data_IF_092644107039
#
_entry.id   IF_092644107039
#
_cell.length_a   1.000
_cell.length_b   1.000
_cell.length_c   1.000
_cell.angle_alpha   90.00
_cell.angle_beta   90.00
_cell.angle_gamma   90.00
#
_symmetry.space_group_name_H-M   'P 1'
#
loop_
_entity.id
_entity.type
_entity.pdbx_description
1 polymer ?
#
# COMPACT_ATOMS: atom_id res chain seq x y z
N UNK A 1 79.28 -5.09 -4.01
CA UNK A 1 79.16 -5.88 -5.23
C UNK A 1 77.20 -6.27 -4.39
N UNK A 2 76.58 -5.90 -5.36
CA UNK A 2 74.95 -6.56 -5.01
C UNK A 2 74.11 -6.12 -3.82
N UNK A 3 73.45 -4.99 -3.98
CA UNK A 3 71.66 -4.77 -4.55
C UNK A 3 70.67 -5.62 -3.52
N UNK A 4 69.88 -4.91 -2.68
CA UNK A 4 68.59 -4.87 -2.98
C UNK A 4 67.39 -6.21 -3.07
N UNK A 5 66.61 -5.99 -1.79
CA UNK A 5 65.46 -5.39 -1.73
C UNK A 5 64.54 -5.78 -0.58
N UNK A 6 63.30 -4.76 -0.13
CA UNK A 6 62.98 -4.58 0.90
C UNK A 6 61.51 -5.91 0.85
N UNK A 7 60.83 -5.99 1.77
CA UNK A 7 59.97 -6.52 1.81
C UNK A 7 58.98 -6.49 3.25
N UNK A 8 58.10 -5.43 3.20
CA UNK A 8 56.93 -4.60 4.17
C UNK A 8 55.91 -6.04 4.15
N UNK A 9 55.77 -6.31 5.13
CA UNK A 9 54.38 -6.91 5.27
C UNK A 9 53.05 -6.08 5.94
N UNK A 10 52.64 -6.19 5.55
CA UNK A 10 50.97 -5.81 5.56
C UNK A 10 50.18 -6.47 6.46
N UNK A 11 50.15 -6.59 7.51
CA UNK A 11 49.21 -7.49 8.20
C UNK A 11 47.81 -7.01 8.14
N UNK A 12 46.71 -7.28 7.65
CA UNK A 12 45.56 -6.42 7.09
C UNK A 12 44.82 -7.32 8.43
N UNK A 13 44.43 -6.17 9.26
CA UNK A 13 43.46 -6.12 10.58
C UNK A 13 42.24 -6.42 9.84
N UNK A 14 41.61 -7.82 10.13
CA UNK A 14 39.97 -7.60 9.47
C UNK A 14 39.20 -7.21 11.20
N UNK A 15 38.52 -6.09 10.92
CA UNK A 15 37.44 -5.10 11.97
C UNK A 15 36.35 -6.17 11.82
N UNK A 16 36.10 -6.64 12.71
CA UNK A 16 34.26 -7.54 12.84
C UNK A 16 33.76 -6.28 12.63
N UNK A 17 33.10 -5.70 12.57
CA UNK A 17 31.94 -4.65 12.88
C UNK A 17 30.55 -5.23 13.12
N UNK A 18 30.39 -4.74 14.67
CA UNK A 18 29.39 -5.49 15.62
C UNK A 18 27.91 -4.81 14.95
N UNK A 19 27.17 -5.65 14.79
CA UNK A 19 25.82 -5.29 14.78
C UNK A 19 25.24 -5.57 16.08
N UNK A 20 24.35 -3.63 16.66
CA UNK A 20 23.95 -4.09 17.51
C UNK A 20 22.44 -4.43 17.63
N UNK A 21 22.27 -5.90 18.09
CA UNK A 21 20.99 -6.01 18.16
C UNK A 21 21.21 -6.35 19.57
N UNK A 22 20.37 -6.33 20.82
CA UNK A 22 20.69 -6.59 21.75
C UNK A 22 20.47 -8.12 22.20
N UNK A 23 21.43 -8.77 22.60
CA UNK A 23 20.97 -10.98 22.57
C UNK A 23 19.59 -11.19 22.64
N UNK A 24 19.32 -11.99 21.38
CA UNK A 24 19.22 -13.61 22.47
C UNK A 24 18.80 -14.77 20.39
N UNK A 25 19.76 -15.21 20.57
CA UNK A 25 20.15 -16.34 19.44
C UNK A 25 20.46 -16.33 18.32
N UNK A 26 21.50 -16.89 17.65
CA UNK A 26 22.31 -16.14 16.00
C UNK A 26 21.40 -15.96 15.23
N UNK A 27 20.53 -14.91 14.83
CA UNK A 27 19.96 -14.11 14.35
C UNK A 27 20.38 -14.66 12.71
N UNK A 28 20.18 -15.70 11.70
CA UNK A 28 20.29 -16.16 10.53
C UNK A 28 20.34 -15.08 9.57
N UNK A 29 21.53 -14.63 8.77
CA UNK A 29 21.42 -13.74 7.80
C UNK A 29 20.95 -14.39 6.74
N UNK A 30 20.58 -13.49 5.68
CA UNK A 30 20.16 -13.55 4.54
C UNK A 30 20.71 -12.65 3.71
N UNK A 31 21.68 -12.66 2.77
CA UNK A 31 22.00 -11.98 1.81
C UNK A 31 21.13 -12.08 0.68
N UNK A 32 20.29 -11.29 0.43
CA UNK A 32 18.98 -11.20 -0.88
C UNK A 32 20.23 -11.44 -2.00
N UNK A 33 21.11 -10.62 -1.83
CA UNK A 33 21.96 -10.64 -3.36
C UNK A 33 22.32 -12.33 -3.88
N UNK A 34 22.26 -12.86 -2.84
CA UNK A 34 23.46 -14.35 -2.85
C UNK A 34 21.99 -15.45 -2.86
N UNK A 35 21.24 -15.75 -1.86
CA UNK A 35 20.24 -16.65 -1.66
C UNK A 35 18.99 -16.79 -1.88
N UNK A 36 19.05 -15.48 -2.78
CA UNK A 36 16.69 -14.53 -3.11
C UNK A 36 16.99 -15.18 -4.61
N UNK A 37 15.99 -15.39 -5.16
CA UNK A 37 15.49 -15.40 -6.28
C UNK A 37 15.24 -14.26 -6.64
N UNK A 38 16.24 -13.66 -7.75
CA UNK A 38 16.06 -12.28 -8.55
C UNK A 38 15.69 -12.59 -10.25
N UNK A 39 13.99 -11.98 -10.11
CA UNK A 39 13.83 -11.51 -11.40
C UNK A 39 13.15 -10.52 -12.12
N UNK A 40 13.42 -10.68 -13.22
CA UNK A 40 12.80 -9.37 -14.35
C UNK A 40 11.43 -9.57 -14.34
N UNK A 41 9.94 -8.90 -13.61
CA UNK A 41 8.57 -8.64 -13.58
C UNK A 41 8.08 -8.89 -15.13
N UNK A 42 7.19 -9.45 -15.13
CA UNK A 42 6.11 -9.32 -15.96
C UNK A 42 5.82 -7.94 -16.53
N UNK A 43 5.50 -7.66 -18.00
CA UNK A 43 5.21 -6.39 -18.27
C UNK A 43 4.03 -6.55 -19.31
N UNK A 44 3.07 -5.67 -19.31
CA UNK A 44 2.02 -5.43 -20.07
C UNK A 44 2.47 -5.32 -21.85
N UNK A 45 1.61 -6.44 -22.20
CA UNK A 45 2.10 -6.48 -23.90
C UNK A 45 0.69 -5.58 -24.24
N UNK A 46 -0.45 -5.93 -24.30
CA UNK A 46 -1.82 -5.64 -24.67
C UNK A 46 -2.84 -5.54 -23.19
N UNK A 47 -2.97 -4.43 -22.85
CA UNK A 47 -4.47 -4.47 -22.16
C UNK A 47 -5.39 -4.44 -23.15
N UNK A 48 -6.84 -5.14 -22.27
CA UNK A 48 -8.04 -5.47 -22.65
C UNK A 48 -8.56 -4.10 -22.25
N UNK A 49 -9.75 -3.67 -23.39
CA UNK A 49 -10.49 -2.33 -23.22
C UNK A 49 -11.91 -3.57 -22.66
N UNK A 50 -12.90 -2.08 -21.97
CA UNK A 50 -13.71 -2.80 -21.31
C UNK A 50 -14.97 -1.89 -21.86
N UNK A 51 -15.90 -1.70 -22.29
CA UNK A 51 -16.63 -1.01 -22.66
C UNK A 51 -17.61 -0.77 -21.55
N UNK A 52 -17.86 0.43 -20.68
CA UNK A 52 -18.62 0.34 -19.92
C UNK A 52 -20.09 0.41 -19.82
N UNK A 53 -20.86 -0.60 -18.90
CA UNK A 53 -22.12 -1.57 -19.00
C UNK A 53 -23.34 -0.35 -18.92
N UNK A 54 -24.33 -0.52 -20.24
CA UNK A 54 -25.39 0.40 -20.63
C UNK A 54 -26.59 0.30 -19.64
N UNK A 55 -26.55 -0.78 -18.47
CA UNK A 55 -27.29 -0.21 -17.29
C UNK A 55 -26.52 0.26 -16.20
N UNK A 56 -25.55 0.26 -15.99
CA UNK A 56 -24.53 0.71 -14.91
C UNK A 56 -24.62 2.37 -14.89
N UNK A 57 -24.56 2.30 -16.56
CA UNK A 57 -24.69 4.31 -17.44
C UNK A 57 -25.85 4.46 -16.97
N UNK A 58 -27.14 4.01 -17.37
CA UNK A 58 -28.18 4.40 -17.17
C UNK A 58 -28.76 4.55 -15.80
N UNK A 59 -28.00 3.81 -14.91
CA UNK A 59 -28.49 4.05 -13.29
C UNK A 59 -27.50 4.89 -12.98
N UNK A 60 -26.43 5.50 -13.49
CA UNK A 60 -25.31 6.82 -13.12
C UNK A 60 -24.80 5.62 -11.59
N UNK A 61 -24.31 4.31 -11.97
CA UNK A 61 -23.49 3.30 -11.09
C UNK A 61 -22.19 3.40 -11.55
N UNK A 62 -20.94 3.78 -10.58
CA UNK A 62 -19.62 3.55 -10.54
C UNK A 62 -18.94 3.29 -9.48
N UNK A 63 -17.94 2.57 -9.67
CA UNK A 63 -16.94 1.85 -9.01
C UNK A 63 -16.01 1.67 -8.98
N UNK A 64 -15.23 0.95 -7.78
CA UNK A 64 -13.91 0.03 -8.53
C UNK A 64 -14.31 -1.46 -8.15
N UNK A 65 -13.08 -2.01 -8.65
CA UNK A 65 -12.72 -3.33 -8.33
C UNK A 65 -11.10 -3.46 -8.41
N UNK A 66 -10.86 -3.74 -7.20
CA UNK A 66 -9.07 -4.30 -7.00
C UNK A 66 -9.48 -6.04 -6.73
N UNK A 67 -8.40 -6.09 -8.32
CA UNK A 67 -8.12 -7.43 -7.67
C UNK A 67 -7.15 -8.04 -7.47
N UNK A 68 -6.50 -8.91 -7.36
CA UNK A 68 -5.24 -10.08 -7.39
C UNK A 68 -5.08 -10.58 -8.41
N UNK A 69 -4.24 -11.28 -8.98
CA UNK A 69 -3.88 -12.70 -10.63
C UNK A 69 -2.85 -12.54 -10.54
N UNK A 70 -2.34 -13.78 -10.74
CA UNK A 70 -0.97 -14.54 -11.34
C UNK A 70 -0.54 -14.31 -12.84
N UNK A 71 0.53 -14.00 -13.38
CA UNK A 71 1.10 -13.95 -14.38
C UNK A 71 1.84 -15.45 -14.99
N UNK A 72 0.95 -15.93 -15.79
CA UNK A 72 1.75 -18.05 -15.47
C UNK A 72 3.05 -17.37 -17.28
N UNK A 73 3.54 -18.58 -17.30
CA UNK A 73 4.75 -18.46 -17.93
C UNK A 73 5.08 -18.29 -19.59
N UNK A 74 3.48 -18.60 -20.15
CA UNK A 74 2.97 -17.96 -21.29
C UNK A 74 2.61 -16.69 -20.96
N UNK A 75 2.35 -15.55 -20.05
CA UNK A 75 2.31 -14.59 -20.01
C UNK A 75 0.57 -14.18 -19.97
N UNK A 76 0.06 -15.31 -19.71
CA UNK A 76 -1.36 -15.29 -19.55
C UNK A 76 -1.57 -14.85 -17.95
N UNK A 77 -2.68 -14.58 -17.72
CA UNK A 77 -3.49 -13.70 -16.66
C UNK A 77 -4.21 -15.21 -15.97
N UNK A 78 -4.14 -15.46 -14.73
CA UNK A 78 -4.51 -16.63 -14.70
C UNK A 78 -4.72 -16.42 -12.52
N UNK A 79 -5.50 -17.28 -11.66
CA UNK A 79 -6.46 -17.50 -10.38
C UNK A 79 -6.34 -15.70 -10.39
N UNK A 80 -7.67 -15.00 -10.85
CA UNK A 80 -7.72 -13.59 -10.67
C UNK A 80 -8.96 -13.93 -9.29
N UNK A 81 -8.59 -13.27 -8.62
CA UNK A 81 -9.25 -12.79 -7.22
C UNK A 81 -9.39 -11.49 -7.02
N UNK A 82 -10.76 -11.49 -6.02
CA UNK A 82 -11.31 -10.48 -5.92
C UNK A 82 -11.33 -9.44 -4.36
N UNK A 83 -10.20 -8.47 -4.08
CA UNK A 83 -9.71 -7.63 -2.83
C UNK A 83 -10.64 -7.12 -2.55
N UNK A 84 -11.55 -6.64 -3.16
CA UNK A 84 -11.87 -5.41 -2.48
C UNK A 84 -13.21 -4.48 -3.91
N UNK A 85 -14.27 -4.29 -3.91
CA UNK A 85 -15.23 -3.88 -4.43
C UNK A 85 -16.54 -2.70 -3.80
N UNK A 86 -16.09 -1.97 -5.10
CA UNK A 86 -17.47 -0.88 -5.02
C UNK A 86 -17.99 -1.00 -6.02
N UNK A 87 -19.81 -0.97 -5.49
CA UNK A 87 -20.62 -0.89 -7.06
C UNK A 87 -21.14 -2.23 -7.30
N UNK A 88 -21.53 -2.16 -8.42
CA UNK A 88 -22.68 -3.16 -8.78
C UNK A 88 -21.48 -4.79 -9.51
N UNK A 89 -21.75 -5.57 -9.37
CA UNK A 89 -21.46 -7.01 -9.31
C UNK A 89 -20.96 -7.26 -10.82
N UNK A 90 -22.11 -6.54 -12.19
CA UNK A 90 -21.81 -6.08 -12.76
C UNK A 90 -20.64 -5.56 -13.58
N UNK A 91 -19.72 -4.85 -12.61
CA UNK A 91 -17.95 -4.71 -12.82
C UNK A 91 -17.16 -5.95 -12.93
N UNK A 92 -17.36 -7.00 -11.74
CA UNK A 92 -16.73 -7.99 -11.51
C UNK A 92 -16.97 -8.61 -12.68
N UNK A 93 -18.40 -8.82 -13.56
CA UNK A 93 -18.30 -10.41 -14.57
C UNK A 93 -17.81 -9.59 -15.80
N UNK A 94 -17.55 -7.79 -15.78
CA UNK A 94 -16.99 -7.67 -17.01
C UNK A 94 -15.40 -7.84 -16.87
N UNK A 95 -15.10 -7.73 -16.17
CA UNK A 95 -13.79 -7.98 -15.75
C UNK A 95 -12.96 -9.78 -16.11
N UNK A 96 -13.90 -10.32 -15.26
CA UNK A 96 -14.07 -12.17 -15.41
C UNK A 96 -14.03 -12.33 -17.17
N UNK A 97 -15.26 -11.63 -17.97
CA UNK A 97 -15.53 -11.98 -19.51
C UNK A 97 -14.15 -11.30 -20.13
N UNK A 98 -13.36 -10.20 -19.59
CA UNK A 98 -12.13 -10.16 -20.85
C UNK A 98 -10.37 -10.10 -20.27
N UNK A 99 -10.93 -10.62 -18.64
CA UNK A 99 -9.24 -11.20 -18.06
C UNK A 99 -8.38 -12.29 -18.92
N UNK A 100 -8.94 -12.95 -19.46
CA UNK A 100 -8.26 -13.89 -20.53
C UNK A 100 -7.60 -12.90 -21.68
N UNK A 101 -8.15 -11.77 -22.11
CA UNK A 101 -7.45 -11.02 -23.22
C UNK A 101 -6.64 -9.87 -22.79
N UNK A 102 -5.86 -10.08 -21.59
CA UNK A 102 -5.21 -9.23 -21.03
C UNK A 102 -3.81 -10.14 -21.58
N UNK A 103 -2.45 -9.73 -22.04
CA UNK A 103 -1.70 -10.11 -22.22
C UNK A 103 0.00 -9.45 -21.62
N UNK A 104 0.85 -10.38 -21.45
CA UNK A 104 1.99 -10.16 -20.86
C UNK A 104 2.95 -10.45 -21.04
N UNK A 105 4.61 -9.78 -21.22
CA UNK A 105 5.69 -10.66 -21.45
C UNK A 105 5.96 -11.31 -19.66
N UNK A 106 6.07 -12.35 -19.97
CA UNK A 106 5.64 -13.58 -18.62
C UNK A 106 7.25 -12.66 -17.51
N UNK A 107 7.16 -13.07 -16.49
CA UNK A 107 7.83 -12.89 -15.75
C UNK A 107 9.10 -13.94 -16.14
N UNK A 108 10.67 -13.19 -16.00
CA UNK A 108 12.08 -14.33 -16.16
C UNK A 108 13.04 -14.13 -15.21
N UNK A 109 13.37 -14.90 -14.85
CA UNK A 109 15.13 -15.69 -14.31
C UNK A 109 15.91 -16.31 -15.31
N UNK A 110 17.15 -15.43 -15.77
CA UNK A 110 17.88 -16.03 -16.29
C UNK A 110 17.32 -16.10 -17.77
N UNK A 111 16.25 -15.53 -17.84
CA UNK A 111 15.98 -15.15 -19.57
C UNK A 111 14.62 -16.61 -19.15
N UNK A 112 14.71 -17.69 -18.38
CA UNK A 112 13.62 -18.62 -18.43
C UNK A 112 12.05 -17.72 -17.79
N UNK A 113 10.66 -17.92 -18.12
CA UNK A 113 9.67 -17.87 -17.91
C UNK A 113 9.01 -18.54 -16.61
N UNK A 114 8.85 -17.67 -15.73
CA UNK A 114 8.17 -18.13 -14.70
C UNK A 114 6.91 -17.16 -14.40
N UNK A 115 6.24 -17.99 -13.36
CA UNK A 115 4.77 -17.97 -13.07
C UNK A 115 4.78 -16.18 -11.76
N UNK A 116 4.63 -15.31 -12.42
CA UNK A 116 4.76 -14.31 -11.41
C UNK A 116 3.31 -14.14 -10.67
N UNK A 117 3.57 -14.34 -9.18
CA UNK A 117 2.01 -14.32 -8.36
C UNK A 117 1.82 -12.86 -7.70
N UNK A 118 0.40 -12.54 -7.60
CA UNK A 118 0.11 -11.32 -6.29
C UNK A 118 -0.08 -9.81 -6.97
N UNK A 119 0.32 -9.57 -8.75
CA UNK A 119 -0.03 -8.71 -9.02
C UNK A 119 -1.29 -7.75 -8.74
N UNK A 120 -1.37 -6.47 -8.59
CA UNK A 120 -2.87 -6.21 -7.96
C UNK A 120 -3.08 -5.05 -9.19
N UNK A 121 -4.43 -5.15 -9.25
CA UNK A 121 -4.81 -4.23 -10.07
C UNK A 121 -6.45 -3.14 -9.94
N UNK A 122 -6.05 -2.09 -9.77
CA UNK A 122 -7.49 -1.17 -8.98
C UNK A 122 -7.96 -0.62 -10.90
N UNK A 123 -9.63 -1.29 -11.03
CA UNK A 123 -10.39 -0.96 -12.19
C UNK A 123 -11.18 0.18 -11.51
N UNK A 124 -10.87 1.37 -12.24
CA UNK A 124 -12.05 2.63 -12.11
C UNK A 124 -13.09 2.30 -12.86
N UNK A 125 -14.43 2.99 -12.41
CA UNK A 125 -15.64 2.66 -13.63
C UNK A 125 -15.80 4.35 -12.97
N UNK A 126 -15.82 5.34 -13.69
CA UNK A 126 -16.60 6.45 -13.44
C UNK A 126 -17.16 7.02 -14.92
N UNK A 127 -18.19 7.75 -14.17
CA UNK A 127 -18.81 8.53 -15.35
C UNK A 127 -18.59 9.49 -16.26
N UNK A 128 -17.54 10.07 -17.34
CA UNK A 128 -16.80 10.99 -17.36
C UNK A 128 -17.31 12.28 -18.30
N UNK A 129 -19.14 12.48 -17.92
CA UNK A 129 -20.07 13.21 -18.67
C UNK A 129 -21.25 13.56 -17.70
N UNK A 130 -20.73 13.96 -16.55
CA UNK A 130 -21.30 14.45 -15.42
C UNK A 130 -20.79 16.20 -16.45
N UNK A 131 -21.99 16.65 -16.69
CA UNK A 131 -22.08 18.46 -17.86
C UNK A 131 -21.29 19.22 -16.57
N UNK A 132 -21.18 20.14 -16.71
CA UNK A 132 -20.65 21.60 -15.65
C UNK A 132 -21.73 22.05 -14.92
N UNK A 133 -22.77 21.50 -15.68
CA UNK A 133 -24.59 21.63 -15.29
C UNK A 133 -25.03 21.20 -13.84
N UNK A 134 -24.19 19.84 -13.11
CA UNK A 134 -24.72 19.77 -11.96
C UNK A 134 -23.65 19.35 -10.67
N UNK A 135 -24.07 20.30 -9.26
CA UNK A 135 -22.74 19.88 -8.67
C UNK A 135 -22.48 18.96 -8.47
N UNK A 136 -21.07 17.91 -8.78
CA UNK A 136 -20.84 16.91 -8.22
C UNK A 136 -20.95 16.62 -6.40
N UNK A 137 -21.17 15.07 -6.20
CA UNK A 137 -22.73 14.68 -6.67
C UNK A 137 -23.52 14.54 -6.24
N UNK A 138 -24.95 14.48 -6.54
CA UNK A 138 -26.12 13.54 -6.46
C UNK A 138 -26.29 12.68 -5.88
N UNK A 139 -25.87 12.61 -4.17
CA UNK A 139 -26.25 10.87 -3.39
C UNK A 139 -27.63 10.49 -3.75
N UNK A 140 -27.75 9.37 -4.23
CA UNK A 140 -29.15 8.98 -3.72
C UNK A 140 -29.71 9.17 -2.65
N UNK A 141 -31.03 9.23 -2.74
CA UNK A 141 -32.02 9.49 -1.77
C UNK A 141 -31.80 8.84 -0.95
N UNK A 142 -32.25 7.42 -0.70
CA UNK A 142 -31.75 6.65 0.39
C UNK A 142 -30.40 6.94 1.05
N UNK A 143 -29.52 6.65 0.53
CA UNK A 143 -27.75 7.47 0.63
C UNK A 143 -28.44 8.51 1.62
N UNK A 144 -28.83 9.57 1.21
CA UNK A 144 -28.41 11.32 1.97
C UNK A 144 -29.53 10.73 2.88
N UNK A 145 -30.47 10.21 2.88
CA UNK A 145 -31.33 10.45 4.08
C UNK A 145 -30.17 9.29 5.48
N UNK A 146 -29.80 8.19 4.98
CA UNK A 146 -29.00 7.67 6.11
C UNK A 146 -27.76 8.10 6.57
N UNK A 147 -26.84 9.04 5.49
CA UNK A 147 -25.98 9.59 5.84
C UNK A 147 -26.56 10.81 7.17
N UNK A 148 -27.36 11.40 6.78
CA UNK A 148 -27.99 12.78 7.65
C UNK A 148 -27.93 11.93 8.83
N UNK A 149 -28.40 11.00 8.95
CA UNK A 149 -29.10 10.36 10.35
C UNK A 149 -27.33 9.64 10.77
N UNK A 150 -26.49 9.38 10.18
CA UNK A 150 -25.31 9.17 10.56
C UNK A 150 -24.40 10.27 11.46
N UNK A 151 -25.04 11.45 10.67
CA UNK A 151 -24.41 12.77 10.65
C UNK A 151 -24.62 13.09 11.94
N UNK A 152 -26.31 13.10 12.38
CA UNK A 152 -26.50 13.18 13.53
C UNK A 152 -26.49 12.90 14.55
N UNK A 153 -26.29 11.33 14.34
CA UNK A 153 -25.68 10.71 15.53
C UNK A 153 -24.22 10.71 15.60
N UNK A 154 -23.24 11.39 14.99
CA UNK A 154 -22.13 12.32 15.01
C UNK A 154 -21.64 13.29 16.19
N UNK A 155 -23.01 14.19 15.45
CA UNK A 155 -22.97 15.52 16.36
C UNK A 155 -23.73 14.84 17.43
N UNK A 156 -24.38 14.38 17.86
CA UNK A 156 -25.49 14.17 19.27
C UNK A 156 -24.09 13.44 20.46
N UNK A 157 -22.89 12.66 20.07
CA UNK A 157 -22.44 11.22 20.30
C UNK A 157 -22.80 10.03 20.87
N UNK A 158 -23.59 10.12 19.98
CA UNK A 158 -24.12 8.75 20.09
C UNK A 158 -23.30 7.10 19.04
N UNK A 159 -22.53 6.84 19.50
CA UNK A 159 -21.39 6.70 18.93
C UNK A 159 -22.02 4.40 18.56
N UNK A 160 -22.53 4.06 19.95
CA UNK A 160 -22.97 2.93 19.52
C UNK A 160 -24.12 2.51 18.86
N UNK A 161 -25.19 3.40 18.66
CA UNK A 161 -25.88 3.22 17.49
C UNK A 161 -25.49 3.62 15.60
N UNK A 162 -24.63 4.64 15.96
CA UNK A 162 -23.85 4.65 14.69
C UNK A 162 -22.63 4.05 14.16
N UNK A 163 -22.15 2.66 15.44
CA UNK A 163 -21.21 1.58 15.04
C UNK A 163 -22.56 0.46 14.39
N UNK A 164 -23.53 0.55 14.80
CA UNK A 164 -24.48 -0.56 14.61
C UNK A 164 -24.72 -0.40 12.59
N UNK A 165 -24.61 1.37 12.54
CA UNK A 165 -25.11 2.05 11.40
C UNK A 165 -24.25 1.50 10.28
N UNK A 166 -22.88 2.01 10.49
CA UNK A 166 -21.60 1.69 9.77
C UNK A 166 -22.01 -0.21 9.52
N UNK A 167 -22.27 -1.14 10.41
CA UNK A 167 -21.97 -2.27 9.89
C UNK A 167 -22.91 -2.61 9.09
N UNK A 168 -24.37 -1.93 8.88
CA UNK A 168 -25.43 -2.09 8.19
C UNK A 168 -24.71 -1.60 6.92
N UNK A 169 -23.69 -0.50 6.91
CA UNK A 169 -23.43 0.12 5.14
C UNK A 169 -21.97 -0.41 4.99
N UNK A 170 -21.21 -1.35 5.77
CA UNK A 170 -20.06 -1.69 4.96
C UNK A 170 -20.79 -2.96 4.58
N UNK A 171 -22.22 -3.34 4.82
CA UNK A 171 -23.01 -4.71 3.53
C UNK A 171 -23.29 -4.03 2.64
N UNK A 172 -23.50 -2.59 2.30
CA UNK A 172 -24.68 -1.79 1.38
C UNK A 172 -23.91 -1.45 0.47
N UNK A 173 -24.62 -2.02 -0.85
CA UNK A 173 -23.66 -1.72 -2.50
C UNK A 173 -23.94 -0.54 -2.14
N UNK A 174 -23.11 0.29 -1.87
CA UNK A 174 -22.13 1.99 -2.54
C UNK A 174 -21.79 1.58 -4.23
N UNK A 175 -22.83 2.87 -4.54
CA UNK A 175 -22.56 2.21 -6.07
C UNK A 175 -22.18 4.07 -6.88
N UNK A 176 -21.56 4.87 -5.88
CA UNK A 176 -21.06 6.13 -6.65
C UNK A 176 -20.26 6.72 -5.62
N UNK A 177 -19.35 7.00 -5.85
CA UNK A 177 -17.81 7.87 -4.98
C UNK A 177 -18.15 8.62 -4.43
N UNK A 178 -19.10 9.22 -4.89
CA UNK A 178 -19.37 10.49 -3.64
C UNK A 178 -19.91 9.69 -2.33
N UNK A 179 -20.87 9.05 -2.38
CA UNK A 179 -21.31 7.84 -1.83
C UNK A 179 -20.22 7.25 -0.78
N UNK A 180 -19.66 6.94 -1.15
CA UNK A 180 -18.27 5.81 -0.87
C UNK A 180 -17.47 7.29 -0.57
N UNK A 181 -16.95 7.92 -0.61
CA UNK A 181 -16.42 9.20 0.10
C UNK A 181 -17.10 9.59 1.21
N UNK A 182 -18.42 10.09 1.25
CA UNK A 182 -19.13 10.51 2.35
C UNK A 182 -19.12 9.96 3.65
N UNK A 183 -19.16 8.27 3.39
CA UNK A 183 -19.04 6.72 4.08
C UNK A 183 -17.90 6.78 5.04
N UNK A 184 -16.94 7.05 4.23
CA UNK A 184 -15.16 6.67 4.89
C UNK A 184 -15.23 7.71 5.75
N UNK A 185 -15.68 8.97 5.19
CA UNK A 185 -15.49 9.89 6.08
C UNK A 185 -16.12 10.13 7.55
N UNK A 186 -17.04 9.38 7.62
CA UNK A 186 -17.95 9.23 8.07
C UNK A 186 -17.27 8.04 9.18
N UNK A 187 -17.12 6.79 8.85
CA UNK A 187 -16.08 6.27 9.31
C UNK A 187 -14.87 6.60 10.16
N UNK A 188 -14.19 7.48 9.34
CA UNK A 188 -12.36 7.94 9.79
C UNK A 188 -13.45 8.95 11.38
N UNK A 189 -14.14 9.56 11.10
CA UNK A 189 -14.56 10.95 12.16
C UNK A 189 -15.22 9.64 13.32
N UNK A 190 -15.75 8.74 13.19
CA UNK A 190 -16.15 7.98 14.19
C UNK A 190 -14.76 7.01 14.73
N UNK A 191 -14.09 6.51 13.99
CA UNK A 191 -12.61 5.39 14.46
C UNK A 191 -11.98 7.03 15.46
N UNK A 192 -12.04 8.25 14.97
CA UNK A 192 -11.30 9.44 15.73
C UNK A 192 -11.73 9.33 17.22
N UNK A 193 -13.18 9.70 17.08
CA UNK A 193 -14.30 9.68 18.42
C UNK A 193 -14.21 8.75 19.48
N UNK A 194 -14.01 7.50 19.20
CA UNK A 194 -14.01 6.08 19.63
C UNK A 194 -12.49 5.58 19.80
N UNK A 195 -11.35 5.96 19.55
CA UNK A 195 -10.21 5.98 19.30
C UNK A 195 -10.18 4.31 18.80
N UNK A 196 -10.38 4.11 17.76
CA UNK A 196 -10.70 2.93 16.63
C UNK A 196 -9.08 2.62 16.35
N UNK A 197 -8.55 1.65 15.78
CA UNK A 197 -6.98 1.60 15.09
C UNK A 197 -7.10 2.81 13.93
N UNK A 198 -5.53 2.86 14.31
CA UNK A 198 -4.95 4.07 13.15
C UNK A 198 -4.89 3.32 11.56
N UNK A 199 -4.47 2.26 12.03
CA UNK A 199 -4.29 1.26 10.33
C UNK A 199 -5.83 1.58 9.89
N UNK A 200 -7.27 1.07 10.88
CA UNK A 200 -8.83 1.12 10.09
C UNK A 200 -8.85 2.77 9.76
N UNK A 201 -8.09 3.69 10.69
CA UNK A 201 -8.47 5.53 9.92
C UNK A 201 -7.56 5.68 8.63
N UNK A 202 -6.80 5.05 8.44
CA UNK A 202 -5.81 5.05 7.02
C UNK A 202 -6.49 4.56 5.83
N UNK A 203 -6.95 3.18 6.12
CA UNK A 203 -7.67 2.40 5.48
C UNK A 203 -9.17 3.76 4.97
N UNK A 204 -9.67 4.24 5.59
CA UNK A 204 -11.39 4.75 5.87
C UNK A 204 -10.54 5.90 4.53
N UNK A 205 -9.59 6.67 5.20
CA UNK A 205 -9.05 7.85 4.27
C UNK A 205 -8.68 7.20 2.59
N UNK A 206 -7.77 6.45 2.71
CA UNK A 206 -7.68 5.70 1.00
C UNK A 206 -8.87 5.45 0.69
N UNK A 207 -10.01 4.48 1.25
CA UNK A 207 -11.04 4.75 0.45
C UNK A 207 -12.12 5.94 0.07
N UNK A 208 -11.78 7.22 0.67
CA UNK A 208 -12.07 8.29 0.72
C UNK A 208 -11.06 8.92 -0.81
N UNK A 209 -10.10 8.71 -1.13
CA UNK A 209 -9.19 8.83 -2.31
C UNK A 209 -9.58 8.36 -3.31
N UNK A 210 -10.36 7.03 -3.40
CA UNK A 210 -10.35 6.07 -5.02
C UNK A 210 -11.06 7.31 -6.23
N UNK A 211 -11.50 8.00 -5.76
CA UNK A 211 -12.60 9.10 -6.98
C UNK A 211 -11.29 9.81 -7.07
N UNK A 212 -11.54 10.34 -8.55
CA UNK A 212 -10.89 11.36 -9.68
C UNK A 212 -11.32 12.44 -9.18
N UNK A 213 -11.38 13.47 -8.38
CA UNK A 213 -11.67 14.81 -8.48
C UNK A 213 -11.51 15.87 -9.68
N UNK A 214 -12.93 16.12 -9.99
CA UNK A 214 -12.73 17.34 -11.29
C UNK A 214 -12.83 18.68 -10.06
N UNK A 215 -14.35 18.78 -9.46
CA UNK A 215 -14.65 19.57 -8.76
C UNK A 215 -13.65 20.40 -7.67
N UNK A 216 -13.03 21.42 -8.09
CA UNK A 216 -11.86 22.05 -7.06
C UNK A 216 -12.78 21.71 -5.51
N UNK A 217 -13.81 22.50 -5.25
CA UNK A 217 -13.51 21.56 -3.64
C UNK A 217 -13.48 20.67 -3.37
N UNK A 218 -14.09 19.33 -4.33
CA UNK A 218 -13.29 17.73 -3.66
C UNK A 218 -11.89 17.76 -4.00
N UNK A 219 -11.19 18.47 -4.98
CA UNK A 219 -9.70 18.36 -4.70
C UNK A 219 -9.28 19.33 -3.91
N UNK A 220 -9.58 20.24 -3.50
CA UNK A 220 -9.28 21.10 -1.82
C UNK A 220 -9.79 19.53 -0.71
N UNK A 221 -10.56 19.23 -0.80
CA UNK A 221 -10.61 17.82 0.70
C UNK A 221 -9.88 16.78 0.02
N UNK A 222 -9.71 16.27 -1.02
CA UNK A 222 -8.48 15.25 -1.20
C UNK A 222 -6.89 15.99 -0.47
N UNK A 223 -6.58 17.09 -0.69
CA UNK A 223 -5.50 17.43 -0.33
C UNK A 223 -5.38 17.49 1.66
N UNK A 224 -6.56 17.82 2.32
CA UNK A 224 -6.94 17.93 3.05
C UNK A 224 -6.90 16.02 4.19
N UNK A 225 -7.46 15.23 3.48
CA UNK A 225 -7.28 13.68 3.43
C UNK A 225 -5.64 13.37 3.39
N UNK A 226 -5.04 13.48 2.17
CA UNK A 226 -3.77 13.91 1.97
C UNK A 226 -2.60 14.21 2.96
N UNK A 227 -3.22 15.34 3.68
CA UNK A 227 -2.08 15.95 4.81
C UNK A 227 -2.27 14.51 6.27
N UNK A 228 -3.97 14.59 6.28
CA UNK A 228 -4.30 13.45 7.70
C UNK A 228 -3.52 11.88 7.54
N UNK A 229 -3.72 11.78 6.08
CA UNK A 229 -2.90 10.46 5.90
C UNK A 229 -1.49 10.60 6.18
N UNK A 230 -0.88 11.60 5.58
CA UNK A 230 0.64 11.69 6.00
C UNK A 230 1.04 11.57 7.63
N UNK A 231 0.40 12.52 8.43
CA UNK A 231 0.02 12.35 10.10
C UNK A 231 0.19 10.88 10.72
N UNK A 232 -0.95 10.27 10.18
CA UNK A 232 -1.42 9.12 10.38
C UNK A 232 -0.12 7.67 9.67
N UNK A 233 0.50 7.85 9.05
CA UNK A 233 1.54 7.08 7.98
C UNK A 233 2.26 7.52 9.14
N UNK A 234 3.25 8.30 9.42
CA UNK A 234 3.85 9.08 10.34
C UNK A 234 3.86 8.24 11.62
N UNK A 235 2.76 8.66 12.59
CA UNK A 235 2.82 7.95 13.64
C UNK A 235 2.54 6.85 13.61
N UNK A 236 2.47 6.04 12.91
CA UNK A 236 2.45 4.63 12.79
C UNK A 236 4.10 4.29 11.87
N UNK A 237 5.06 5.11 11.82
CA UNK A 237 6.25 4.76 11.92
C UNK A 237 6.06 4.11 10.25
N UNK A 238 5.12 4.24 9.35
CA UNK A 238 5.13 4.20 7.42
C UNK A 238 5.57 5.41 6.95
N UNK A 239 7.47 5.55 7.27
CA UNK A 239 7.98 6.70 7.06
C UNK A 239 7.51 7.21 5.31
N UNK A 240 7.85 5.81 4.78
CA UNK A 240 7.98 6.05 3.12
C UNK A 240 6.75 6.15 2.73
N UNK A 241 5.65 5.62 2.96
CA UNK A 241 4.03 5.79 2.89
C UNK A 241 3.59 7.35 3.07
N UNK A 242 4.06 7.66 4.45
CA UNK A 242 4.00 9.46 4.61
C UNK A 242 4.70 10.31 3.45
N UNK A 243 5.90 10.29 3.51
CA UNK A 243 6.41 10.93 2.44
C UNK A 243 5.83 10.81 0.78
N UNK A 244 5.51 9.35 -0.17
CA UNK A 244 4.85 9.88 -0.52
C UNK A 244 3.57 10.90 -0.34
N UNK A 245 2.21 10.45 0.81
CA UNK A 245 1.81 11.39 1.03
C UNK A 245 2.12 13.07 0.94
N UNK A 246 2.92 13.58 1.66
CA UNK A 246 3.34 14.23 1.39
C UNK A 246 3.99 15.17 -0.05
N UNK A 247 4.86 14.41 -0.82
CA UNK A 247 4.92 14.80 -1.90
C UNK A 247 4.17 14.93 -3.17
N UNK A 248 2.76 13.98 -2.75
CA UNK A 248 1.74 14.10 -3.81
C UNK A 248 1.21 15.44 -3.23
N UNK A 249 0.91 15.69 -2.08
CA UNK A 249 0.43 17.04 -1.38
C UNK A 249 1.21 18.19 -1.90
N UNK A 250 2.42 18.43 -2.26
CA UNK A 250 3.02 19.42 -2.33
C UNK A 250 2.83 19.48 -3.99
N UNK A 251 3.06 18.41 -4.33
CA UNK A 251 2.53 18.88 -5.98
C UNK A 251 0.86 19.65 -6.40
N UNK A 252 0.14 19.63 -5.46
CA UNK A 252 -1.51 20.01 -5.30
C UNK A 252 -1.52 21.75 -5.17
N UNK A 253 -2.10 22.43 -5.83
CA UNK A 253 -2.33 23.79 -6.03
C UNK A 253 -3.23 23.70 -4.38
N UNK A 254 -3.41 22.79 -3.72
CA UNK A 254 -4.04 23.42 -2.51
C UNK A 254 -3.51 22.95 -1.38
N UNK A 255 -2.03 23.20 -1.84
CA UNK A 255 -1.36 22.96 -0.46
C UNK A 255 -0.70 23.74 0.32
N UNK A 256 -0.90 24.90 0.08
CA UNK A 256 -0.39 26.10 0.98
C UNK A 256 -0.57 26.63 1.70
N UNK A 257 -1.90 26.36 2.37
CA UNK A 257 -2.30 26.46 3.69
C UNK A 257 -2.01 25.12 4.63
N UNK A 258 -1.91 24.33 4.43
CA UNK A 258 -1.31 22.98 4.68
C UNK A 258 -0.05 22.69 5.14
N UNK A 259 0.53 22.90 4.21
CA UNK A 259 2.04 22.24 4.27
C UNK A 259 2.93 23.11 5.23
N UNK A 260 2.76 24.44 6.02
CA UNK A 260 3.48 25.00 7.16
C UNK A 260 3.16 23.95 8.43
N UNK A 261 1.39 23.35 8.54
CA UNK A 261 1.35 22.56 9.83
C UNK A 261 1.79 21.11 9.40
N UNK A 262 2.84 20.77 8.76
CA UNK A 262 3.10 19.33 8.84
C UNK A 262 4.94 19.36 8.71
N UNK A 263 4.86 20.87 8.34
CA UNK A 263 6.58 21.05 8.45
C UNK A 263 7.61 20.25 9.73
N UNK A 264 7.41 20.14 10.85
CA UNK A 264 7.49 19.67 12.61
C UNK A 264 7.55 18.43 11.83
N UNK A 265 6.56 17.87 11.48
CA UNK A 265 6.40 16.36 11.27
C UNK A 265 6.94 16.01 10.51
N UNK A 266 7.39 16.42 9.28
CA UNK A 266 8.41 16.44 7.95
C UNK A 266 9.94 16.07 8.67
N UNK A 267 10.33 16.87 9.68
CA UNK A 267 11.39 16.79 10.31
C UNK A 267 11.85 16.05 11.21
N UNK A 268 10.43 15.34 11.89
CA UNK A 268 10.65 14.13 12.83
C UNK A 268 10.84 13.15 11.68
N UNK A 269 9.73 12.88 10.74
CA UNK A 269 10.55 11.85 9.77
C UNK A 269 11.75 12.01 9.28
N UNK A 270 12.19 12.89 8.43
CA UNK A 270 13.69 12.93 8.63
C UNK A 270 14.44 12.58 9.33
N UNK A 271 14.75 13.11 10.84
CA UNK A 271 15.61 12.54 11.67
C UNK A 271 15.01 11.06 12.18
N UNK A 272 14.22 10.56 11.85
CA UNK A 272 13.80 8.56 12.15
C UNK A 272 14.15 8.18 11.04
N UNK A 273 14.10 8.39 9.70
CA UNK A 273 14.76 8.20 8.83
C UNK A 273 16.72 8.24 8.58
N UNK A 274 16.98 9.11 9.31
CA UNK A 274 18.50 9.33 9.44
C UNK A 274 18.89 9.24 10.32
N UNK A 275 18.39 8.48 11.22
CA UNK A 275 18.59 7.87 13.00
C UNK A 275 18.83 6.73 12.75
N UNK A 276 20.04 6.30 13.85
CA UNK A 276 20.64 4.50 13.81
C UNK A 276 19.34 3.72 14.62
N UNK A 277 18.23 4.33 15.14
CA UNK A 277 17.80 3.42 15.85
C UNK A 277 16.57 2.78 15.05
N UNK A 278 16.38 1.61 15.17
CA UNK A 278 14.92 1.10 14.77
C UNK A 278 14.18 1.64 14.34
N UNK A 279 13.73 0.58 13.31
CA UNK A 279 12.25 1.03 12.65
C UNK A 279 11.71 0.26 12.84
N UNK A 280 11.01 0.20 13.53
CA UNK A 280 9.30 -0.94 14.02
C UNK A 280 7.92 -0.26 13.23
N UNK A 281 7.63 -1.16 12.37
CA UNK A 281 6.05 -1.09 12.16
C UNK A 281 5.41 -2.40 12.78
N UNK A 282 4.30 -2.23 12.91
CA UNK A 282 3.04 -3.30 13.07
C UNK A 282 1.62 -3.58 12.79
N UNK A 283 1.54 -4.12 11.15
CA UNK A 283 0.14 -3.80 10.78
C UNK A 283 -1.12 -4.99 10.46
N UNK A 284 -1.90 -4.92 10.96
CA UNK A 284 -2.97 -6.09 10.34
C UNK A 284 -3.37 -6.09 9.12
N UNK A 285 -3.09 -7.78 8.50
CA UNK A 285 -3.58 -7.72 7.02
C UNK A 285 -5.22 -7.44 7.28
N UNK A 286 -6.29 -6.93 6.28
CA UNK A 286 -6.69 -6.77 5.83
C UNK A 286 -7.33 -7.76 5.21
N UNK A 287 -8.95 -7.33 4.71
CA UNK A 287 -9.79 -8.59 3.18
C UNK A 287 -9.20 -9.52 2.58
N UNK A 288 -7.61 -8.43 1.81
CA UNK A 288 -7.19 -9.13 0.61
C UNK A 288 -6.08 -9.91 0.74
N UNK A 289 -5.93 -10.46 2.27
CA UNK A 289 -4.84 -11.22 2.70
C UNK A 289 -3.33 -10.74 2.35
N UNK A 290 -3.14 -9.46 1.57
CA UNK A 290 -1.79 -9.05 1.50
C UNK A 290 -1.32 -7.73 2.18
N UNK A 291 -0.24 -7.99 2.86
CA UNK A 291 0.23 -6.89 3.40
C UNK A 291 1.57 -6.37 2.34
N UNK A 292 1.90 -4.97 2.32
CA UNK A 292 2.42 -4.26 1.79
C UNK A 292 3.24 -3.26 2.68
N UNK A 293 4.30 -3.13 2.13
CA UNK A 293 5.32 -2.20 3.27
C UNK A 293 6.55 -1.93 2.78
N UNK A 294 6.36 -0.24 2.26
CA UNK A 294 7.99 0.20 1.94
C UNK A 294 8.90 0.48 2.69
N UNK A 295 10.18 -0.37 2.33
CA UNK A 295 10.96 -0.62 3.31
C UNK A 295 11.73 1.34 3.17
N UNK A 296 11.48 1.54 4.43
CA UNK A 296 12.75 2.83 5.05
C UNK A 296 14.28 2.29 4.84
N UNK A 297 14.80 1.52 5.13
CA UNK A 297 15.87 0.78 5.53
C UNK A 297 16.25 -0.50 4.36
N UNK A 298 17.55 -1.13 4.71
CA UNK A 298 18.02 -1.83 3.77
C UNK A 298 17.69 -3.52 4.51
N UNK A 299 18.50 -3.69 5.74
CA UNK A 299 18.25 -4.41 6.88
C UNK A 299 16.61 -4.37 7.54
N UNK A 300 15.89 -5.82 7.52
CA UNK A 300 14.78 -5.80 8.01
C UNK A 300 14.80 -7.24 8.60
N UNK A 301 13.87 -7.56 9.19
CA UNK A 301 12.66 -8.46 9.93
C UNK A 301 11.78 -8.36 9.87
N UNK A 302 10.99 -10.01 9.78
CA UNK A 302 9.36 -10.22 9.40
C UNK A 302 9.26 -10.84 10.34
N UNK A 303 7.91 -10.56 11.65
CA UNK A 303 7.38 -11.30 12.99
C UNK A 303 6.21 -11.49 12.13
N UNK A 304 5.56 -12.40 12.43
CA UNK A 304 4.55 -13.08 12.01
C UNK A 304 4.28 -14.63 12.39
N UNK A 305 3.34 -14.48 13.29
CA UNK A 305 2.68 -15.64 14.09
C UNK A 305 1.74 -16.84 12.70
N UNK A 306 1.47 -16.16 11.99
CA UNK A 306 0.28 -16.81 11.21
C UNK A 306 1.38 -17.61 9.74
N UNK A 307 1.17 -18.41 9.37
CA UNK A 307 1.57 -18.86 8.33
C UNK A 307 1.79 -18.33 7.00
N UNK A 308 2.83 -18.22 6.51
CA UNK A 308 3.73 -16.92 5.00
C UNK A 308 3.41 -17.98 4.08
N UNK A 309 2.85 -17.68 3.17
CA UNK A 309 2.25 -18.52 1.79
C UNK A 309 3.12 -17.99 0.66
N UNK A 310 3.46 -16.84 0.94
CA UNK A 310 4.13 -15.98 -0.34
C UNK A 310 5.23 -14.53 0.33
N UNK A 311 6.35 -14.31 0.09
CA UNK A 311 7.28 -13.06 -0.21
C UNK A 311 7.80 -12.98 -0.64
N UNK A 312 7.61 -11.45 -1.18
CA UNK A 312 8.80 -10.82 -2.33
C UNK A 312 9.07 -9.30 -1.97
N UNK A 313 10.30 -8.78 -2.19
CA UNK A 313 10.87 -7.47 -2.95
C UNK A 313 10.18 -6.88 -4.13
N UNK A 314 9.34 -5.86 -4.40
CA UNK A 314 9.68 -5.27 -5.61
C UNK A 314 10.17 -3.67 -5.38
N UNK A 315 11.25 -4.05 -6.17
CA UNK A 315 11.76 -3.15 -6.52
C UNK A 315 12.26 -3.15 -7.32
N UNK A 316 12.29 -1.40 -7.78
CA UNK A 316 12.11 -0.70 -9.03
C UNK A 316 11.85 -1.26 -10.07
N UNK A 317 12.99 -2.05 -11.05
CA UNK A 317 12.92 -2.78 -12.19
C UNK A 317 13.16 -3.99 -12.37
N UNK A 318 12.80 -4.78 -10.80
CA UNK A 318 13.16 -5.99 -10.68
C UNK A 318 12.76 -6.56 -9.38
N UNK A 319 12.45 -7.82 -9.11
CA UNK A 319 11.62 -8.56 -7.89
C UNK A 319 12.92 -9.20 -7.46
N UNK A 320 12.39 -9.63 -5.95
CA UNK A 320 13.25 -10.82 -5.68
C UNK A 320 12.50 -11.85 -4.21
N UNK A 321 12.32 -12.60 -4.90
CA UNK A 321 11.46 -13.79 -4.16
C UNK A 321 11.91 -14.33 -3.37
N UNK A 322 11.78 -14.30 -2.16
CA UNK A 322 12.20 -14.55 -0.47
C UNK A 322 11.24 -15.86 0.18
N UNK A 323 12.27 -17.02 0.28
CA UNK A 323 11.74 -18.00 1.27
C UNK A 323 11.47 -17.09 2.33
N UNK A 324 10.62 -17.11 3.12
CA UNK A 324 10.21 -16.76 4.70
C UNK A 324 10.54 -17.49 5.67
N UNK A 325 11.62 -17.06 6.60
CA UNK A 325 12.36 -17.69 7.64
C UNK A 325 11.54 -16.98 8.96
N UNK A 326 11.73 -17.51 10.05
CA UNK A 326 11.49 -16.78 11.16
C UNK A 326 12.97 -16.66 11.96
N UNK A 327 13.35 -15.61 12.88
CA UNK A 327 14.02 -14.97 13.40
C UNK A 327 15.57 -14.80 12.81
N UNK A 328 14.74 -14.15 10.89
CA UNK A 328 15.63 -14.21 9.94
C UNK A 328 16.16 -12.71 9.95
N UNK A 329 17.37 -11.71 9.29
CA UNK A 329 17.84 -11.21 8.78
C UNK A 329 17.88 -11.10 7.55
N UNK A 330 17.15 -10.45 6.97
CA UNK A 330 17.12 -9.83 5.47
C UNK A 330 17.97 -8.89 5.23
N UNK A 331 19.24 -8.95 4.31
CA UNK A 331 19.86 -7.66 4.30
C UNK A 331 19.71 -7.59 2.69
N UNK A 332 19.61 -6.18 2.13
CA UNK A 332 19.70 -5.67 0.68
C UNK A 332 20.81 -4.69 0.31
N UNK A 333 21.28 -4.78 -0.39
CA UNK A 333 22.61 -4.73 -1.40
C UNK A 333 22.03 -2.89 -1.70
N UNK A 334 22.91 -2.05 -1.62
CA UNK A 334 23.41 -0.61 -1.51
C UNK A 334 22.56 0.12 -2.66
N UNK A 335 22.48 -0.85 -3.98
CA UNK A 335 22.04 -0.42 -5.25
C UNK A 335 20.13 -0.73 -5.42
N UNK A 336 20.03 -1.32 -4.24
CA UNK A 336 18.87 -1.71 -4.64
C UNK A 336 17.59 -0.43 -4.39
N UNK A 337 16.94 0.01 -4.87
CA UNK A 337 16.07 1.45 -4.34
C UNK A 337 14.89 1.75 -4.00
N UNK A 338 13.71 1.99 -3.62
CA UNK A 338 12.42 1.93 -3.61
C UNK A 338 11.85 0.16 -3.49
N UNK A 339 12.41 -0.22 -2.79
CA UNK A 339 12.02 -1.56 -2.55
C UNK A 339 10.22 -1.67 -1.80
N UNK A 340 9.59 -2.32 -2.28
CA UNK A 340 8.73 -2.72 -1.17
C UNK A 340 7.94 -4.19 -1.28
N UNK A 341 8.05 -4.49 0.72
CA UNK A 341 7.66 -5.45 0.45
C UNK A 341 6.08 -6.21 0.65
N UNK A 342 6.15 -7.45 -0.18
CA UNK A 342 4.43 -8.11 -0.70
C UNK A 342 4.66 -9.19 0.53
N UNK A 343 3.81 -9.57 1.33
CA UNK A 343 3.39 -10.71 2.08
C UNK A 343 2.55 -10.97 1.78
N UNK A 344 1.81 -12.32 1.77
CA UNK A 344 0.36 -12.85 1.84
C UNK A 344 0.31 -14.30 2.74
N UNK A 345 0.01 -13.93 3.73
CA UNK A 345 -1.07 -14.03 4.85
C UNK A 345 -2.64 -14.37 5.38
N UNK A 346 -3.08 -14.62 6.16
CA UNK A 346 -4.45 -14.83 6.37
C UNK A 346 -4.97 -13.43 6.67
N UNK A 347 -6.21 -12.92 6.66
CA UNK A 347 -7.09 -12.06 7.14
C UNK A 347 -6.91 -11.88 8.73
N UNK A 348 -6.55 -10.51 9.02
CA UNK A 348 -6.21 -10.06 10.50
C UNK A 348 -5.12 -10.89 11.19
N UNK A 349 -3.95 -11.61 10.56
CA UNK A 349 -2.99 -11.55 10.81
C UNK A 349 -2.23 -9.97 11.49
N UNK A 350 -1.15 -10.43 12.11
CA UNK A 350 -0.54 -8.88 12.30
C UNK A 350 1.02 -9.62 11.72
N UNK A 351 1.80 -8.36 11.24
CA UNK A 351 2.67 -8.54 10.34
C UNK A 351 3.92 -7.26 11.42
N UNK A 352 4.64 -7.72 11.79
CA UNK A 352 5.91 -6.58 12.45
C UNK A 352 6.95 -6.40 11.51
N UNK A 353 7.24 -5.73 11.22
CA UNK A 353 8.53 -5.45 10.38
C UNK A 353 9.01 -4.54 11.39
N UNK A 354 10.86 -5.00 11.28
CA UNK A 354 11.55 -4.03 11.94
C UNK A 354 12.84 -4.05 11.27
N UNK A 355 13.29 -2.76 10.71
CA UNK A 355 14.15 -2.35 9.74
C UNK A 355 15.42 -1.52 10.87
N UNK A 356 16.22 -1.97 10.57
CA UNK A 356 17.77 -1.72 11.47
C UNK A 356 18.28 -0.56 10.04
N UNK A 357 19.11 0.74 10.98
CA UNK A 357 20.06 1.48 9.77
C UNK A 357 21.47 0.59 9.59
N UNK A 358 21.54 0.47 8.16
CA UNK A 358 23.66 0.15 8.61
C UNK A 358 24.66 0.90 8.93
N UNK A 359 24.95 0.44 9.71
CA UNK A 359 26.28 1.57 10.37
C UNK A 359 27.14 0.87 8.98
N UNK A 360 27.47 1.79 8.14
CA UNK A 360 28.34 1.82 7.15
C UNK A 360 29.76 2.31 7.87
N UNK A 361 30.70 1.11 8.20
CA UNK A 361 31.48 1.60 8.31
C UNK A 361 32.62 2.58 7.64
N UNK A 362 33.03 3.85 7.66
CA UNK A 362 33.74 4.03 6.64
C UNK A 362 35.10 3.47 6.12
#
# INVERSE_FOLDING_TARGET
MKTFFARLLLIAAISQSAIVFANTASENIIDLQQDAVIYKPSKVIQSFDMSYPSSARRNNVEGYVEVSFDVNEQGSPVNLRYNRISGLEIFETLIEKNFDDWEFEPAKVHGVAITQKNLQRTFTFTLTKLTNKFPEPLMRRSFANMYLNMRTLLKDGKYEELGEMLTIMDKANIIRFSENRQLSLVKFTYLEKTKGSDQDKIIALENALKDNPRAEKTQKLNSKIKASLFKLYAENNQYRQALVQHSDLSGSEFSEGLLPDLAATVEQVMAKLTSGEPIATTVKIDGTELFTHYLSRRVFKIDIDNPVSFTELRCGKFNVQIQYAKNTLYQMPFDWNNCRLVLQAPKGSLVSVSEAAIYDPL
#
